data_IF_393279911930
#
_entry.id   IF_393279911930
#
_cell.length_a   1.000
_cell.length_b   1.000
_cell.length_c   1.000
_cell.angle_alpha   90.00
_cell.angle_beta   90.00
_cell.angle_gamma   90.00
#
_symmetry.space_group_name_H-M   'P 1'
#
loop_
_entity.id
_entity.type
_entity.pdbx_description
1 polymer ?
#
# COMPACT_ATOMS: atom_id res chain seq x y z
N UNK A 1 -11.34 9.01 6.60
CA UNK A 1 -12.23 7.68 6.65
C UNK A 1 -13.11 6.68 6.31
N UNK A 2 -14.50 7.16 6.08
CA UNK A 2 -15.38 7.66 5.64
C UNK A 2 -14.89 6.50 3.90
N UNK A 3 -13.93 7.06 3.34
CA UNK A 3 -13.87 6.49 1.73
C UNK A 3 -12.82 5.08 1.51
N UNK A 4 -12.14 4.97 2.82
CA UNK A 4 -11.27 3.64 2.98
C UNK A 4 -12.55 2.56 3.23
N UNK A 5 -13.31 2.93 4.38
CA UNK A 5 -14.10 1.91 4.60
C UNK A 5 -15.23 2.04 3.53
N UNK A 6 -15.63 2.73 2.63
CA UNK A 6 -16.82 2.87 1.60
C UNK A 6 -16.05 1.69 0.44
N UNK A 7 -14.78 2.17 0.24
CA UNK A 7 -14.31 0.90 -0.71
C UNK A 7 -13.83 -0.22 -0.33
N UNK A 8 -13.81 -0.58 1.05
CA UNK A 8 -13.71 -1.68 1.69
C UNK A 8 -15.17 -2.65 1.74
N UNK A 9 -16.43 -1.48 2.05
CA UNK A 9 -17.71 -2.48 2.08
C UNK A 9 -17.66 -2.79 0.36
N UNK A 10 -17.50 -1.62 -0.51
CA UNK A 10 -17.57 -1.75 -2.04
C UNK A 10 -16.94 -3.40 -2.30
N UNK A 11 -16.05 -3.48 -1.92
CA UNK A 11 -15.16 -4.65 -2.76
C UNK A 11 -15.97 -5.90 -2.15
N UNK A 12 -16.31 -5.74 -0.72
CA UNK A 12 -16.94 -6.86 0.18
C UNK A 12 -18.08 -7.04 -0.86
N UNK A 13 -18.89 -6.10 -0.92
CA UNK A 13 -20.27 -6.37 -1.88
C UNK A 13 -20.21 -6.57 -3.76
N UNK A 14 -19.13 -6.38 -4.20
CA UNK A 14 -18.50 -6.53 -5.94
C UNK A 14 -18.13 -8.38 -5.54
N UNK A 15 -16.95 -8.07 -4.61
CA UNK A 15 -16.11 -9.72 -4.81
C UNK A 15 -16.85 -11.02 -3.72
N UNK A 16 -16.92 -10.42 -2.62
CA UNK A 16 -17.73 -11.60 -1.61
C UNK A 16 -18.71 -11.56 -1.22
N UNK A 17 -19.64 -10.89 -2.14
CA UNK A 17 -21.36 -11.01 -1.95
C UNK A 17 -21.96 -11.34 -3.20
N UNK A 18 -22.71 -12.88 -3.66
CA UNK A 18 -23.66 -12.69 -4.35
C UNK A 18 -25.00 -12.52 -4.13
N UNK A 19 -25.62 -11.77 -4.85
CA UNK A 19 -27.60 -11.54 -4.45
C UNK A 19 -27.99 -13.00 -4.95
N UNK A 20 -27.41 -14.03 -4.89
CA UNK A 20 -28.71 -15.01 -5.05
C UNK A 20 -27.84 -16.45 -3.77
N UNK A 21 -26.21 -16.18 -3.49
CA UNK A 21 -25.67 -17.54 -3.15
C UNK A 21 -25.33 -16.65 -1.52
N UNK A 22 -25.23 -15.87 -1.71
CA UNK A 22 -25.06 -15.11 0.05
C UNK A 22 -23.61 -14.73 -0.49
N UNK A 23 -23.02 -14.82 0.58
CA UNK A 23 -21.70 -14.24 1.22
C UNK A 23 -20.45 -15.69 1.24
N UNK A 24 -19.53 -14.60 -0.04
CA UNK A 24 -18.75 -15.57 -0.20
C UNK A 24 -17.90 -15.20 -1.94
N UNK A 25 -16.86 -15.67 -1.85
CA UNK A 25 -15.93 -15.70 -2.89
C UNK A 25 -16.80 -15.71 -4.20
N UNK A 26 -16.94 -14.71 -5.31
CA UNK A 26 -18.17 -14.44 -6.16
C UNK A 26 -17.18 -15.17 -7.31
N UNK A 27 -17.99 -15.98 -8.64
CA UNK A 27 -17.38 -15.74 -9.56
C UNK A 27 -15.91 -14.80 -10.54
N UNK A 28 -15.58 -13.65 -9.98
CA UNK A 28 -14.88 -12.62 -10.10
C UNK A 28 -14.01 -13.09 -9.14
N UNK A 29 -13.47 -13.93 -7.97
CA UNK A 29 -12.90 -14.37 -7.24
C UNK A 29 -12.13 -15.22 -7.38
N UNK A 30 -13.15 -16.60 -7.74
CA UNK A 30 -12.92 -17.59 -7.86
C UNK A 30 -12.36 -17.97 -9.34
N UNK A 31 -11.14 -18.88 -9.31
CA UNK A 31 -10.84 -19.75 -10.43
C UNK A 31 -11.30 -20.58 -10.43
N UNK A 32 -11.42 -21.55 -12.09
CA UNK A 32 -12.02 -22.95 -12.38
C UNK A 32 -11.64 -24.00 -11.70
N UNK A 33 -10.86 -23.86 -10.73
CA UNK A 33 -10.20 -24.97 -9.65
C UNK A 33 -10.93 -24.90 -8.46
N UNK A 34 -11.97 -23.60 -8.34
CA UNK A 34 -12.46 -23.58 -6.75
C UNK A 34 -11.82 -22.88 -5.92
N UNK A 35 -10.94 -22.31 -6.14
CA UNK A 35 -9.33 -21.84 -4.98
C UNK A 35 -10.04 -20.14 -5.55
N UNK A 36 -9.11 -19.39 -4.71
CA UNK A 36 -8.96 -17.66 -5.24
C UNK A 36 -7.94 -17.59 -6.50
N UNK A 37 -8.17 -17.09 -7.57
CA UNK A 37 -7.58 -16.79 -8.61
C UNK A 37 -6.50 -16.23 -8.53
N UNK A 38 -5.76 -16.05 -9.35
CA UNK A 38 -4.19 -15.54 -9.68
C UNK A 38 -4.24 -14.66 -9.16
N UNK A 39 -5.10 -13.47 -9.96
CA UNK A 39 -5.32 -12.14 -10.12
C UNK A 39 -5.84 -11.94 -8.68
N UNK A 40 -7.07 -12.69 -8.29
CA UNK A 40 -7.59 -12.48 -6.63
C UNK A 40 -6.12 -12.02 -5.64
N UNK A 41 -5.58 -13.14 -5.53
CA UNK A 41 -4.29 -13.25 -4.71
C UNK A 41 -3.45 -12.04 -5.20
N UNK A 42 -3.22 -11.35 -6.10
CA UNK A 42 -2.45 -10.60 -6.39
C UNK A 42 -2.88 -9.16 -6.30
N UNK A 43 -4.50 -8.68 -6.44
CA UNK A 43 -5.08 -7.98 -5.67
C UNK A 43 -5.07 -7.77 -4.35
N UNK A 44 -5.32 -9.09 -3.34
CA UNK A 44 -5.26 -9.35 -2.24
C UNK A 44 -4.40 -8.93 -1.30
N UNK A 45 -2.88 -8.93 -2.28
CA UNK A 45 -1.60 -8.71 -1.70
C UNK A 45 -1.47 -7.11 -1.36
N UNK A 46 -2.12 -6.91 -3.17
CA UNK A 46 -1.87 -5.45 -3.41
C UNK A 46 -2.71 -4.27 -2.12
N UNK A 47 -3.58 -4.91 -2.14
CA UNK A 47 -4.80 -4.33 -0.78
C UNK A 47 -4.35 -4.04 0.44
N UNK A 48 -3.58 -5.52 1.04
CA UNK A 48 -3.10 -5.73 2.33
C UNK A 48 -1.88 -4.75 2.58
N UNK A 49 -1.28 -4.20 1.43
CA UNK A 49 -0.07 -3.49 1.41
C UNK A 49 -0.68 -1.84 1.66
N UNK A 50 -1.50 -1.73 0.59
CA UNK A 50 -2.12 -0.13 0.41
C UNK A 50 -3.31 -0.09 1.95
N UNK A 51 -3.77 -1.17 2.85
CA UNK A 51 -4.24 -0.92 3.47
C UNK A 51 -3.16 -0.74 5.23
N UNK A 52 -2.32 -1.11 4.75
CA UNK A 52 -1.26 -1.06 5.84
C UNK A 52 -0.42 0.46 5.75
N UNK A 53 -0.27 1.16 4.30
CA UNK A 53 -0.07 2.29 4.20
C UNK A 53 -1.03 3.42 4.53
N UNK A 54 -2.52 3.32 4.55
CA UNK A 54 -3.39 3.61 5.17
C UNK A 54 -3.72 3.61 6.70
N UNK A 55 -3.54 2.53 6.89
CA UNK A 55 -3.14 2.85 8.47
C UNK A 55 -1.76 3.94 9.03
N UNK A 56 -0.69 3.44 8.18
CA UNK A 56 0.50 4.40 8.93
C UNK A 56 0.31 5.99 8.88
N UNK A 57 -0.42 6.46 7.60
CA UNK A 57 -1.28 7.66 7.11
C UNK A 57 -2.10 8.51 8.66
N UNK A 58 -3.17 7.66 9.02
CA UNK A 58 -3.90 8.07 9.95
C UNK A 58 -3.70 7.97 11.36
N UNK A 59 -2.85 6.76 12.08
CA UNK A 59 -2.49 6.94 13.14
C UNK A 59 -1.26 7.17 13.37
N UNK A 60 -0.15 7.39 12.16
CA UNK A 60 1.48 7.66 12.53
C UNK A 60 1.30 9.61 11.92
N UNK A 61 1.08 9.34 11.07
CA UNK A 61 2.01 10.64 10.07
C UNK A 61 0.65 11.72 10.36
N UNK A 62 -0.72 11.38 10.57
CA UNK A 62 -2.14 12.46 10.59
C UNK A 62 -1.66 13.12 11.87
N UNK A 63 -1.90 12.20 13.12
CA UNK A 63 -1.69 12.65 14.37
C UNK A 63 -0.54 13.80 14.56
N UNK A 64 1.30 12.78 13.84
CA UNK A 64 2.12 13.73 14.34
C UNK A 64 1.94 15.15 13.79
N UNK A 65 1.15 15.32 12.05
CA UNK A 65 1.09 16.63 11.55
C UNK A 65 0.02 17.57 12.38
N UNK A 66 -0.76 17.20 12.88
CA UNK A 66 -1.82 17.99 13.69
C UNK A 66 -1.04 18.33 14.97
N UNK A 67 -0.26 17.74 15.34
CA UNK A 67 0.49 18.22 16.92
C UNK A 67 1.36 19.99 16.04
N UNK A 68 2.08 19.54 14.72
CA UNK A 68 3.50 20.34 14.55
C UNK A 68 2.30 21.69 13.90
N UNK A 69 1.59 21.54 13.15
CA UNK A 69 0.37 22.46 12.72
C UNK A 69 -0.12 23.29 13.71
N UNK A 70 -0.93 22.66 14.85
CA UNK A 70 -1.43 22.98 16.22
C UNK A 70 -0.41 24.30 16.70
N UNK A 71 0.83 24.14 16.50
CA UNK A 71 1.77 24.20 17.38
C UNK A 71 2.09 24.59 18.55
N UNK A 72 1.49 23.03 19.05
CA UNK A 72 1.09 22.24 20.29
C UNK A 72 2.89 22.08 20.63
N UNK A 73 3.45 21.77 19.84
CA UNK A 73 5.18 21.36 19.85
C UNK A 73 5.79 22.43 18.95
N UNK A 74 6.77 23.07 20.00
CA UNK A 74 7.36 24.08 19.08
C UNK A 74 8.99 23.72 19.47
N UNK A 75 10.51 24.52 18.81
CA UNK A 75 11.78 24.17 19.47
C UNK A 75 11.97 22.73 18.92
N UNK A 76 12.90 22.49 19.92
CA UNK A 76 13.50 21.24 20.29
C UNK A 76 12.22 20.02 20.20
N UNK A 77 11.06 19.88 20.73
CA UNK A 77 10.20 19.09 21.07
C UNK A 77 9.53 18.61 19.64
N UNK A 78 9.28 19.47 18.75
CA UNK A 78 9.19 19.62 17.36
C UNK A 78 9.76 18.29 16.62
N UNK A 79 11.40 18.14 16.87
CA UNK A 79 12.17 17.18 16.42
C UNK A 79 11.85 15.60 15.90
N UNK A 80 11.23 14.99 17.30
CA UNK A 80 11.01 13.23 17.45
C UNK A 80 9.45 13.87 16.57
N UNK A 81 8.70 14.82 16.97
CA UNK A 81 7.29 14.30 15.86
C UNK A 81 7.86 14.33 14.77
N UNK A 82 8.75 14.84 14.04
CA UNK A 82 8.94 15.30 12.71
C UNK A 82 9.58 13.83 12.15
N UNK A 83 10.00 13.17 12.73
CA UNK A 83 10.96 12.17 12.69
C UNK A 83 10.06 10.89 12.52
N UNK A 84 9.39 10.92 13.41
CA UNK A 84 8.60 9.78 13.42
C UNK A 84 7.68 9.64 12.27
N UNK A 85 6.96 11.34 11.70
CA UNK A 85 6.22 11.02 10.92
C UNK A 85 6.67 10.91 9.27
N UNK A 86 8.54 10.84 9.13
CA UNK A 86 9.09 11.39 8.48
C UNK A 86 9.39 9.45 7.90
N UNK A 87 9.79 8.46 9.37
CA UNK A 87 9.74 7.19 9.29
C UNK A 87 8.66 6.62 8.30
N UNK A 88 7.85 7.10 9.24
CA UNK A 88 6.60 6.26 8.91
C UNK A 88 6.01 7.14 7.22
N UNK A 89 6.56 7.78 6.55
CA UNK A 89 6.74 8.17 5.00
C UNK A 89 7.19 7.58 4.05
N UNK A 90 8.93 7.21 5.00
CA UNK A 90 9.48 6.40 4.10
C UNK A 90 9.24 4.82 3.54
N UNK A 91 8.43 4.09 4.69
CA UNK A 91 7.62 3.13 5.21
C UNK A 91 6.92 2.77 3.75
N UNK A 92 5.75 3.72 4.12
CA UNK A 92 5.44 4.23 2.78
C UNK A 92 5.39 3.96 1.74
N UNK A 93 6.87 5.03 1.24
CA UNK A 93 7.09 4.86 -0.04
C UNK A 93 7.52 3.36 -0.56
N UNK A 94 8.29 2.81 0.20
CA UNK A 94 9.08 1.39 0.10
C UNK A 94 7.95 0.44 -0.24
N UNK A 95 6.85 0.70 1.01
CA UNK A 95 5.79 -0.28 0.16
C UNK A 95 5.01 -0.03 -0.90
N UNK A 96 4.60 1.44 -1.36
CA UNK A 96 3.95 1.37 -2.44
C UNK A 96 4.71 0.16 -3.80
N UNK A 97 5.57 -0.01 -3.42
CA UNK A 97 6.40 -0.81 -4.70
C UNK A 97 5.59 -1.96 -4.65
N UNK A 98 5.40 -2.90 -3.85
CA UNK A 98 4.89 -4.66 -4.01
C UNK A 98 3.30 -3.86 -4.11
N UNK A 99 2.78 -3.00 -3.16
CA UNK A 99 1.46 -2.41 -3.86
C UNK A 99 0.86 -2.15 -5.20
N UNK A 100 2.10 -1.28 -5.78
CA UNK A 100 1.85 -1.20 -7.67
C UNK A 100 1.74 -2.12 -8.28
N UNK A 101 2.78 -3.37 -8.08
CA UNK A 101 3.13 -4.46 -9.09
C UNK A 101 1.99 -5.46 -8.72
N UNK A 102 1.37 -5.65 -7.10
CA UNK A 102 0.03 -6.26 -7.23
C UNK A 102 -0.96 -6.13 -8.02
N UNK A 103 -1.66 -4.69 -8.12
CA UNK A 103 -2.10 -4.04 -8.76
C UNK A 103 -2.01 -4.49 -10.85
N UNK A 104 -0.70 -3.74 -10.72
CA UNK A 104 -0.63 -4.15 -12.15
C UNK A 104 -0.27 -5.39 -13.10
N UNK A 105 0.36 -6.48 -12.20
CA UNK A 105 0.46 -7.82 -12.27
C UNK A 105 -0.85 -8.27 -12.50
N UNK A 106 -2.37 -8.25 -12.19
CA UNK A 106 -3.38 -8.79 -11.74
C UNK A 106 -3.92 -8.32 -13.20
N UNK A 107 -3.65 -7.16 -13.93
CA UNK A 107 -4.61 -6.66 -15.00
C UNK A 107 -3.77 -6.88 -16.15
N UNK A 108 -2.78 -6.85 -16.25
CA UNK A 108 -1.68 -6.37 -17.51
C UNK A 108 -0.87 -7.55 -17.31
N UNK A 109 -0.55 -8.08 -16.94
CA UNK A 109 0.58 -9.50 -17.14
C UNK A 109 0.38 -10.89 -17.40
N UNK A 110 -1.40 -11.24 -17.04
CA UNK A 110 -1.82 -12.53 -16.74
C UNK A 110 -0.76 -13.65 -16.37
N UNK A 111 -0.25 -13.05 -15.71
CA UNK A 111 0.89 -13.61 -14.76
C UNK A 111 0.40 -14.44 -13.75
N UNK A 112 0.66 -16.03 -13.63
CA UNK A 112 0.40 -16.82 -12.63
C UNK A 112 0.85 -16.27 -11.21
N UNK A 113 -0.05 -16.46 -10.53
CA UNK A 113 0.39 -15.70 -9.30
C UNK A 113 1.62 -16.49 -8.17
N UNK A 114 3.02 -15.71 -7.80
CA UNK A 114 4.06 -16.56 -7.83
C UNK A 114 4.59 -15.58 -6.84
N UNK A 115 4.99 -16.19 -5.00
CA UNK A 115 5.32 -15.78 -4.29
C UNK A 115 7.20 -14.89 -4.76
N UNK A 116 7.37 -15.97 -5.35
CA UNK A 116 8.94 -15.28 -6.12
C UNK A 116 8.60 -13.75 -7.53
N UNK A 117 7.29 -13.84 -8.03
CA UNK A 117 7.66 -13.03 -8.86
C UNK A 117 6.89 -11.95 -7.72
N UNK A 118 6.28 -11.58 -7.05
CA UNK A 118 5.94 -10.85 -5.61
C UNK A 118 6.79 -10.26 -4.94
N UNK A 119 8.34 -11.17 -4.36
CA UNK A 119 9.19 -10.83 -3.77
C UNK A 119 10.33 -10.35 -4.52
N UNK A 120 10.46 -10.87 -6.10
CA UNK A 120 11.46 -9.78 -6.95
C UNK A 120 10.96 -8.63 -7.24
N UNK A 121 9.93 -8.25 -7.28
CA UNK A 121 9.26 -6.85 -7.52
C UNK A 121 9.28 -5.79 -6.53
N UNK A 122 8.87 -6.55 -5.36
CA UNK A 122 9.55 -5.83 -4.15
C UNK A 122 10.92 -5.83 -4.01
N UNK A 123 12.00 -6.57 -4.02
CA UNK A 123 13.40 -5.97 -4.35
C UNK A 123 13.99 -5.32 -5.65
N UNK A 124 12.60 -5.26 -6.68
CA UNK A 124 13.58 -4.36 -7.39
C UNK A 124 12.63 -2.57 -7.04
N UNK A 125 11.54 -2.82 -6.74
CA UNK A 125 10.83 -1.51 -6.28
C UNK A 125 11.57 -0.96 -5.29
N UNK A 126 11.94 -1.93 -3.94
CA UNK A 126 13.11 -1.31 -3.03
C UNK A 126 14.47 -1.12 -3.76
N UNK A 127 15.24 -1.73 -4.33
CA UNK A 127 16.29 -1.02 -5.31
C UNK A 127 15.92 0.03 -5.96
N UNK A 128 15.17 0.46 -6.64
CA UNK A 128 14.32 1.51 -7.69
C UNK A 128 14.67 2.80 -6.44
N UNK A 129 13.70 2.79 -5.49
CA UNK A 129 12.99 3.96 -4.35
C UNK A 129 14.87 3.99 -3.68
N UNK A 130 15.31 2.89 -4.14
CA UNK A 130 16.70 3.18 -2.87
C UNK A 130 17.87 4.35 -3.94
N UNK A 131 17.59 3.95 -5.37
CA UNK A 131 18.60 4.54 -5.92
C UNK A 131 18.07 6.17 -6.25
N UNK A 132 16.78 6.02 -6.52
CA UNK A 132 16.31 7.35 -6.48
C UNK A 132 16.67 8.05 -5.43
N UNK A 133 16.46 8.01 -3.97
CA UNK A 133 16.48 8.59 -3.17
C UNK A 133 18.26 8.50 -2.91
N UNK A 134 19.00 7.79 -3.23
CA UNK A 134 20.90 8.26 -3.24
C UNK A 134 20.71 9.03 -4.16
N UNK A 135 20.30 9.12 -5.82
CA UNK A 135 20.27 10.42 -6.87
C UNK A 135 20.00 11.54 -6.25
N UNK A 136 19.01 11.85 -5.67
CA UNK A 136 17.98 12.91 -5.12
C UNK A 136 19.10 13.67 -3.90
N UNK A 137 19.92 12.64 -3.63
CA UNK A 137 20.62 13.14 -2.49
C UNK A 137 22.07 14.45 -3.43
N UNK A 138 22.12 14.10 -4.49
CA UNK A 138 23.30 14.49 -5.27
C UNK A 138 22.76 16.15 -6.21
N UNK A 139 21.32 16.00 -6.60
CA UNK A 139 20.69 16.93 -7.42
C UNK A 139 21.25 18.45 -6.17
N UNK A 140 21.46 18.39 -5.23
CA UNK A 140 21.65 19.93 -4.42
C UNK A 140 22.58 20.12 -3.52
N UNK A 141 23.57 19.42 -4.41
CA UNK A 141 25.23 19.88 -4.18
C UNK A 141 26.18 19.95 -5.28
N UNK A 142 25.55 20.56 -6.08
CA UNK A 142 25.68 21.75 -7.46
C UNK A 142 25.84 23.02 -7.08
N UNK A 143 27.04 23.62 -6.26
CA UNK A 143 27.40 24.57 -5.98
C UNK A 143 28.85 24.25 -6.17
#
# INVERSE_FOLDING_TARGET
>A
MVTFLSGLLLFVQIYLHTPELGFGANMIMRGIEGGLSDRARWIMWGMLFGSIMWFNVWFIIWPAQKKLLSGQVTGDAAVPVRARAAKASRLNTYLSAPMLVGMLAANHANMGFSYGALLLAALLGFAVIKTSYVHSTFVGQSV
#
